data_IF_914669843286
#
_entry.id   IF_914669843286
#
_cell.length_a   1.000
_cell.length_b   1.000
_cell.length_c   1.000
_cell.angle_alpha   90.00
_cell.angle_beta   90.00
_cell.angle_gamma   90.00
#
_symmetry.space_group_name_H-M   'P 1'
#
loop_
_entity.id
_entity.type
_entity.pdbx_description
1 polymer ?
#
# COMPACT_ATOMS: atom_id res chain seq x y z
N UNK A 1 3.18 7.89 -7.07
CA UNK A 1 4.40 8.55 -6.58
C UNK A 1 4.25 10.07 -6.87
N UNK A 2 4.96 11.06 -5.86
CA UNK A 2 4.03 12.33 -6.64
C UNK A 2 6.01 13.03 -5.96
N UNK A 3 6.00 14.08 -6.47
CA UNK A 3 7.20 15.16 -5.98
C UNK A 3 7.52 15.49 -4.22
N UNK A 4 6.04 15.70 -4.10
CA UNK A 4 5.82 15.70 -2.48
C UNK A 4 5.00 14.72 -1.91
N UNK A 5 4.98 14.79 -0.61
CA UNK A 5 4.25 14.25 0.24
C UNK A 5 3.35 14.77 1.01
N UNK A 6 1.87 15.61 0.40
CA UNK A 6 0.99 16.20 0.71
C UNK A 6 -0.68 15.30 0.74
N UNK A 7 -0.86 15.69 1.85
CA UNK A 7 -2.09 14.87 1.78
C UNK A 7 -3.07 14.75 0.88
N UNK A 8 -3.15 15.37 -0.69
CA UNK A 8 -3.86 14.77 -2.01
C UNK A 8 -3.23 13.72 -2.04
N UNK A 9 -1.66 13.36 -2.03
CA UNK A 9 -1.36 12.14 -2.55
C UNK A 9 -1.47 11.10 -2.10
N UNK A 10 -2.44 11.49 -0.61
CA UNK A 10 -2.99 9.91 0.39
C UNK A 10 -4.29 10.04 0.12
N UNK A 11 -5.10 10.77 -0.43
CA UNK A 11 -6.46 10.86 -0.64
C UNK A 11 -6.77 10.35 -2.29
N UNK A 12 -6.06 10.89 -3.41
CA UNK A 12 -5.79 9.85 -4.19
C UNK A 12 -5.48 8.58 -4.33
N UNK A 13 -4.32 8.21 -3.60
CA UNK A 13 -4.67 6.79 -3.37
C UNK A 13 -5.31 6.03 -2.66
N UNK A 14 -6.07 6.35 -1.74
CA UNK A 14 -6.80 5.91 -1.15
C UNK A 14 -8.43 5.81 -2.15
N UNK A 15 -9.08 6.60 -2.50
CA UNK A 15 -9.63 7.14 -3.39
C UNK A 15 -9.53 5.50 -4.41
N UNK A 16 -8.55 5.41 -5.29
CA UNK A 16 -8.10 4.52 -6.53
C UNK A 16 -8.15 3.26 -5.88
N UNK A 17 -7.88 3.18 -4.59
CA UNK A 17 -7.97 1.94 -3.95
C UNK A 17 -9.58 1.13 -3.85
N UNK A 18 -10.40 2.35 -3.63
CA UNK A 18 -11.81 2.31 -3.03
C UNK A 18 -12.51 1.85 -4.28
N UNK A 19 -12.28 2.61 -5.43
CA UNK A 19 -13.03 2.23 -6.90
C UNK A 19 -12.20 0.77 -7.21
N UNK A 20 -11.17 0.52 -7.01
CA UNK A 20 -10.96 -1.14 -7.60
C UNK A 20 -11.46 -2.04 -6.21
N UNK A 21 -11.91 -1.71 -5.13
CA UNK A 21 -12.26 -2.66 -4.39
C UNK A 21 -13.47 -2.71 -3.05
N UNK A 22 -14.11 -1.74 -3.50
CA UNK A 22 -14.63 -1.60 -2.91
C UNK A 22 -14.07 -0.66 -1.17
N UNK A 23 -14.95 -0.04 -0.14
CA UNK A 23 -14.19 0.32 0.74
C UNK A 23 -15.16 0.35 1.93
N UNK A 24 -16.41 -0.07 1.81
CA UNK A 24 -17.79 0.07 3.27
C UNK A 24 -17.12 -1.20 4.02
N UNK A 25 -16.68 -0.42 5.36
CA UNK A 25 -16.43 -1.35 6.24
C UNK A 25 -14.80 -1.79 6.49
N UNK A 26 -14.02 -1.22 5.44
CA UNK A 26 -12.63 -1.15 5.25
C UNK A 26 -11.98 -0.42 6.65
N UNK A 27 -10.97 -1.56 7.19
CA UNK A 27 -10.23 -0.58 8.10
C UNK A 27 -8.66 -0.43 7.12
N UNK A 28 -8.53 1.05 7.01
CA UNK A 28 -7.44 1.64 7.01
C UNK A 28 -6.15 2.05 8.13
N UNK A 29 -5.48 2.02 7.68
CA UNK A 29 -4.15 1.24 8.80
C UNK A 29 -3.16 2.63 8.36
N UNK A 30 -2.32 3.51 9.48
CA UNK A 30 -1.55 4.04 9.29
C UNK A 30 -0.89 5.03 10.16
N UNK A 31 0.65 5.17 10.05
CA UNK A 31 1.76 5.89 10.58
C UNK A 31 0.40 7.01 11.05
N UNK A 32 1.44 8.14 12.20
CA UNK A 32 0.34 9.36 13.13
C UNK A 32 1.09 10.42 11.69
N UNK A 33 1.91 10.24 10.65
CA UNK A 33 2.04 11.51 9.68
C UNK A 33 0.83 12.35 9.55
N UNK A 34 1.19 13.73 9.32
CA UNK A 34 0.27 15.17 9.16
C UNK A 34 -0.45 14.54 7.89
N UNK A 35 -0.27 14.10 6.99
CA UNK A 35 -1.00 14.08 5.58
C UNK A 35 -2.57 13.04 6.50
N UNK A 36 -2.06 11.60 6.89
CA UNK A 36 -3.28 10.83 7.52
C UNK A 36 -4.07 11.38 8.96
N UNK A 37 -3.50 12.49 9.49
CA UNK A 37 -4.29 13.13 10.45
C UNK A 37 -4.74 14.12 10.04
N UNK A 38 -5.13 14.71 8.72
CA UNK A 38 -5.47 15.72 8.52
C UNK A 38 -7.34 15.81 8.34
N UNK A 39 -7.48 16.62 8.54
CA UNK A 39 -9.23 16.91 8.78
C UNK A 39 -9.93 16.61 7.46
N UNK A 40 -8.85 16.86 6.21
CA UNK A 40 -9.34 16.72 4.85
C UNK A 40 -9.80 15.11 4.86
N UNK A 41 -8.42 14.48 5.14
CA UNK A 41 -8.24 12.54 5.17
C UNK A 41 -9.33 12.01 5.68
N UNK A 42 -9.65 12.47 7.16
CA UNK A 42 -10.62 11.87 7.91
C UNK A 42 -12.62 11.80 7.31
N UNK A 43 -12.35 13.60 6.31
CA UNK A 43 -13.75 13.42 5.81
C UNK A 43 -13.91 12.55 4.70
N UNK A 44 -12.87 11.97 3.98
CA UNK A 44 -12.67 11.17 2.72
C UNK A 44 -13.13 9.99 3.35
N UNK A 45 -12.30 9.92 4.41
CA UNK A 45 -12.81 8.20 4.98
C UNK A 45 -14.15 7.96 5.37
N UNK A 46 -14.54 8.93 6.26
CA UNK A 46 -16.02 8.81 6.36
C UNK A 46 -17.11 8.97 5.37
N UNK A 47 -16.16 9.42 4.12
CA UNK A 47 -17.41 9.42 3.20
C UNK A 47 -17.52 7.96 2.51
N UNK A 48 -16.44 7.51 2.63
CA UNK A 48 -16.54 6.19 1.58
C UNK A 48 -16.81 4.54 3.19
N UNK A 49 -16.99 5.29 4.31
CA UNK A 49 -17.86 4.15 5.17
C UNK A 49 -16.25 3.16 5.94
N UNK A 50 -14.95 4.09 5.69
CA UNK A 50 -13.74 3.46 6.21
C UNK A 50 -13.92 3.90 7.38
N UNK A 51 -12.80 2.85 8.12
CA UNK A 51 -12.47 3.02 9.75
C UNK A 51 -11.27 3.71 9.56
N UNK A 52 -10.66 4.45 10.59
CA UNK A 52 -9.33 4.50 10.36
C UNK A 52 -9.00 4.12 11.80
N UNK A 53 -7.36 3.51 11.83
CA UNK A 53 -6.75 2.32 12.52
C UNK A 53 -5.01 3.61 12.32
N UNK A 54 -4.52 3.83 13.89
CA UNK A 54 -3.51 4.49 13.38
C UNK A 54 -2.49 3.52 14.38
N UNK A 55 -1.05 3.74 14.40
CA UNK A 55 -0.34 3.07 15.04
C UNK A 55 -0.02 3.85 16.62
N UNK A 56 -0.11 3.67 17.82
CA UNK A 56 0.45 4.00 18.69
C UNK A 56 1.70 4.90 18.85
N UNK A 57 1.28 5.85 19.66
CA UNK A 57 2.41 6.79 19.72
C UNK A 57 3.72 6.40 20.47
N UNK A 58 5.31 5.65 19.85
CA UNK A 58 6.37 4.91 20.13
C UNK A 58 5.98 3.71 19.19
N UNK A 59 5.33 2.97 18.68
CA UNK A 59 4.91 1.91 18.78
C UNK A 59 5.11 1.95 16.65
N UNK A 60 6.30 1.72 16.78
CA UNK A 60 6.89 1.14 15.40
C UNK A 60 6.39 -0.08 14.57
N UNK A 61 6.32 -0.83 15.53
CA UNK A 61 5.72 -2.47 15.42
C UNK A 61 4.53 -2.66 14.67
N UNK A 62 3.48 -1.35 14.86
CA UNK A 62 2.31 -1.13 13.90
C UNK A 62 2.41 -0.81 12.67
N UNK A 63 3.66 -0.60 11.99
CA UNK A 63 3.69 -0.32 10.74
C UNK A 63 4.84 -1.32 9.81
N UNK A 64 5.01 -2.28 10.92
CA UNK A 64 5.88 -3.21 10.57
C UNK A 64 5.87 -3.23 8.80
N UNK A 65 4.44 -4.14 8.98
CA UNK A 65 4.11 -4.36 7.45
C UNK A 65 4.78 -3.73 6.53
N UNK A 66 4.10 -2.34 6.29
CA UNK A 66 4.50 -1.64 5.44
C UNK A 66 6.11 -1.09 5.56
N UNK A 67 6.79 -1.37 6.23
CA UNK A 67 8.00 -1.25 6.21
C UNK A 67 8.80 -2.50 6.08
N UNK A 68 8.46 -3.73 6.14
CA UNK A 68 8.80 -4.55 5.13
C UNK A 68 8.46 -4.79 3.71
N UNK A 69 7.37 -4.42 3.66
CA UNK A 69 7.23 -3.95 1.67
C UNK A 69 8.13 -3.02 1.39
N UNK A 70 8.55 -1.83 2.04
CA UNK A 70 9.29 -0.78 1.50
C UNK A 70 11.01 -1.31 0.98
N UNK A 71 11.44 -2.50 2.17
CA UNK A 71 12.53 -2.94 2.76
C UNK A 71 12.62 -3.69 1.27
N UNK A 72 11.19 -4.71 1.11
CA UNK A 72 11.67 -5.81 -0.07
C UNK A 72 11.67 -5.18 -1.78
N UNK A 73 10.71 -3.96 -1.66
CA UNK A 73 10.91 -3.30 -2.95
C UNK A 73 12.12 -2.61 -3.13
N UNK A 74 12.64 -1.57 -2.57
CA UNK A 74 14.34 -1.36 -2.37
C UNK A 74 14.96 -2.60 -2.56
N UNK A 75 15.46 -3.26 -2.17
CA UNK A 75 16.23 -4.48 -1.99
C UNK A 75 16.15 -5.17 -3.62
N UNK A 76 14.96 -5.34 -3.86
CA UNK A 76 14.78 -6.39 -4.62
C UNK A 76 14.39 -5.87 -6.07
N UNK A 77 14.32 -4.24 -6.06
CA UNK A 77 13.93 -3.64 -7.62
C UNK A 77 14.89 -2.88 -7.18
N UNK A 78 14.80 -1.72 -6.33
CA UNK A 78 15.30 -0.04 -6.48
C UNK A 78 16.64 -0.15 -6.48
N UNK A 79 17.43 -0.93 -5.40
CA UNK A 79 18.65 -0.75 -5.59
C UNK A 79 19.50 -1.28 -6.43
N UNK A 80 18.55 -2.28 -7.54
CA UNK A 80 19.47 -2.82 -8.74
C UNK A 80 19.46 -2.13 -9.99
N UNK A 81 19.09 -1.27 -9.62
CA UNK A 81 18.69 0.13 -11.07
C UNK A 81 19.33 1.50 -10.61
N UNK A 82 20.11 2.56 -11.38
CA UNK A 82 20.17 3.55 -11.33
C UNK A 82 19.25 4.70 -11.26
N UNK A 83 17.90 4.43 -10.28
CA UNK A 83 17.41 5.22 -10.59
C UNK A 83 17.81 6.64 -10.62
N UNK A 84 18.66 7.05 -9.87
CA UNK A 84 19.18 8.64 -9.97
C UNK A 84 19.45 9.40 -11.53
N UNK A 85 19.62 7.72 -12.32
CA UNK A 85 20.14 8.62 -14.14
C UNK A 85 18.79 8.59 -14.48
N UNK A 86 17.41 7.89 -14.35
CA UNK A 86 16.05 8.21 -14.69
C UNK A 86 15.27 8.94 -14.12
N UNK A 87 14.82 9.71 -15.70
CA UNK A 87 13.35 10.29 -15.31
C UNK A 87 12.29 9.51 -14.32
N UNK A 88 11.99 10.63 -13.63
CA UNK A 88 10.37 10.16 -12.37
C UNK A 88 9.03 9.44 -13.17
N UNK A 89 8.81 9.73 -14.33
CA UNK A 89 8.18 8.54 -15.06
C UNK A 89 8.51 7.34 -15.30
N UNK A 90 9.87 6.80 -15.34
CA UNK A 90 9.97 5.48 -15.94
C UNK A 90 10.42 5.04 -14.34
N UNK A 91 10.85 5.62 -13.66
CA UNK A 91 10.92 4.94 -12.28
C UNK A 91 9.53 4.75 -11.85
N UNK A 92 8.51 5.32 -12.02
CA UNK A 92 7.24 5.12 -11.56
C UNK A 92 6.22 3.65 -12.56
N UNK A 93 7.09 3.74 -13.56
CA UNK A 93 6.44 2.23 -14.05
C UNK A 93 7.17 1.41 -14.36
N UNK A 94 8.32 1.31 -13.22
CA UNK A 94 9.23 0.75 -13.01
C UNK A 94 8.61 -0.43 -11.69
N UNK A 95 8.64 0.62 -11.00
CA UNK A 95 7.53 -0.01 -9.43
C UNK A 95 6.53 -0.14 -9.65
N UNK A 96 5.13 0.16 -10.37
CA UNK A 96 4.45 -0.35 -10.87
C UNK A 96 4.45 -1.71 -11.26
N UNK A 97 5.02 -1.70 -12.21
CA UNK A 97 5.41 -3.21 -13.03
C UNK A 97 5.99 -4.21 -12.00
N UNK A 98 6.63 -3.90 -11.26
CA UNK A 98 7.10 -4.77 -10.04
C UNK A 98 6.46 -5.25 -8.97
N UNK A 99 5.38 -4.08 -8.96
CA UNK A 99 3.77 -4.35 -7.49
C UNK A 99 2.99 -5.21 -8.42
N UNK A 100 2.67 -4.90 -9.85
CA UNK A 100 1.32 -5.62 -9.97
C UNK A 100 2.07 -6.86 -10.53
N UNK A 101 2.79 -7.34 -11.04
CA UNK A 101 3.28 -8.68 -12.08
C UNK A 101 4.20 -8.97 -11.21
N UNK A 102 5.08 -8.86 -10.56
CA UNK A 102 5.94 -9.96 -9.89
C UNK A 102 5.16 -10.03 -8.30
N UNK A 103 5.61 -8.93 -7.23
CA UNK A 103 5.00 -8.88 -5.93
C UNK A 103 3.64 -9.19 -5.89
N UNK A 104 2.67 -8.97 -6.24
CA UNK A 104 1.24 -9.62 -5.98
C UNK A 104 0.66 -10.87 -6.53
N UNK A 105 1.21 -11.73 -8.07
CA UNK A 105 1.52 -12.70 -8.77
C UNK A 105 2.11 -13.34 -8.29
N UNK A 106 3.97 -13.45 -8.07
CA UNK A 106 4.62 -14.50 -7.94
C UNK A 106 5.09 -14.44 -6.79
N UNK A 107 5.63 -13.58 -6.50
CA UNK A 107 6.39 -13.78 -5.20
C UNK A 107 6.11 -14.20 -4.50
N UNK A 108 6.24 -14.79 -3.82
CA UNK A 108 6.43 -15.97 -2.64
C UNK A 108 6.33 -14.83 -1.08
N UNK A 109 5.33 -15.30 -0.71
CA UNK A 109 4.80 -14.35 0.57
C UNK A 109 5.02 -15.11 1.68
N UNK A 110 5.79 -15.77 2.85
CA UNK A 110 6.13 -16.76 3.75
C UNK A 110 4.85 -16.19 4.69
N UNK A 111 4.46 -15.04 4.76
CA UNK A 111 3.54 -14.72 6.03
C UNK A 111 1.93 -15.49 5.66
N UNK A 112 1.74 -15.88 4.22
CA UNK A 112 0.45 -16.02 3.42
C UNK A 112 0.54 -17.76 3.80
N UNK A 113 -0.68 -18.59 3.80
CA UNK A 113 -0.49 -19.67 4.12
C UNK A 113 -0.16 -20.47 2.81
N UNK A 114 0.85 -21.18 2.46
CA UNK A 114 1.23 -22.17 1.68
C UNK A 114 2.46 -21.29 0.46
N UNK A 115 2.32 -19.90 1.42
CA UNK A 115 3.65 -18.97 0.45
C UNK A 115 2.91 -18.59 -0.90
N UNK A 116 1.60 -18.29 -0.68
CA UNK A 116 0.68 -17.36 -1.43
C UNK A 116 1.33 -16.10 -1.83
N UNK A 117 0.92 -15.76 -3.13
CA UNK A 117 1.46 -14.39 -3.72
C UNK A 117 -0.10 -13.48 -3.29
N UNK A 118 0.28 -12.52 -2.62
CA UNK A 118 -0.80 -11.48 -2.11
C UNK A 118 -1.93 -11.60 -3.15
N UNK A 119 -2.11 -11.87 -4.49
CA UNK A 119 -3.13 -11.54 -5.15
C UNK A 119 -4.17 -12.84 -5.06
N UNK A 120 -2.93 -13.74 -5.40
CA UNK A 120 -3.66 -15.23 -5.09
C UNK A 120 -4.44 -15.76 -3.46
N UNK A 121 -4.22 -15.29 -2.65
CA UNK A 121 -4.09 -15.05 -1.43
C UNK A 121 -6.03 -14.59 -1.50
N UNK A 122 -5.53 -13.58 -1.78
CA UNK A 122 -7.21 -13.04 -1.79
C UNK A 122 -8.00 -13.44 -2.14
N UNK A 123 -7.61 -13.92 -3.48
CA UNK A 123 -8.59 -14.71 -4.10
C UNK A 123 -9.24 -15.90 -3.39
N UNK A 124 -8.74 -17.00 -2.77
CA UNK A 124 -8.65 -17.58 -1.88
C UNK A 124 -8.95 -16.88 -0.36
N UNK A 125 -9.08 -16.45 -0.43
CA UNK A 125 -9.84 -16.15 1.23
C UNK A 125 -11.29 -15.42 0.48
N UNK A 126 -11.59 -14.78 -0.48
CA UNK A 126 -12.72 -14.21 -1.31
C UNK A 126 -13.58 -15.48 -1.48
N UNK A 127 -12.81 -16.63 -2.37
CA UNK A 127 -13.71 -18.25 -3.16
C UNK A 127 -14.43 -18.80 -1.76
N UNK A 128 -13.64 -18.49 -0.47
CA UNK A 128 -14.14 -19.11 0.73
C UNK A 128 -15.13 -18.56 1.35
N UNK A 129 -15.52 -17.42 0.87
CA UNK A 129 -16.39 -16.17 1.91
C UNK A 129 -17.69 -16.34 1.00
N UNK A 130 -17.51 -16.94 -0.12
CA UNK A 130 -18.74 -17.08 -0.98
C UNK A 130 -19.84 -18.45 -0.84
#
# INVERSE_FOLDING_TARGET
>A
MDDNMKKELCIRAFRSACQAQGACGMTLHSDRGSQFTSSSFRKVLAQYGAVQSMSGTGHCYDNARMESFFATLKKEKLYRIRTEQMPMAQVKSIVFRYIMTYYNRRRIYTANPGGLPPAMYRQAVRGLAA
#
